data_IF_497020069110
#
_entry.id   IF_497020069110
#
_cell.length_a   1.000
_cell.length_b   1.000
_cell.length_c   1.000
_cell.angle_alpha   90.00
_cell.angle_beta   90.00
_cell.angle_gamma   90.00
#
_symmetry.space_group_name_H-M   'P 1'
#
loop_
_entity.id
_entity.type
_entity.pdbx_description
1 polymer ?
#
# COMPACT_ATOMS: atom_id res chain seq x y z
N UNK A 1 1.44 14.08 -5.71
CA UNK A 1 1.27 15.28 -6.00
C UNK A 1 0.10 15.71 -6.35
N UNK A 2 -0.19 16.93 -6.14
CA UNK A 2 -1.45 17.64 -6.05
C UNK A 2 -1.89 18.66 -7.61
N UNK A 3 -2.31 18.36 -8.59
CA UNK A 3 -1.73 19.33 -9.78
C UNK A 3 -3.53 19.58 -10.02
N UNK A 4 -3.99 20.90 -10.14
CA UNK A 4 -5.38 21.28 -10.60
C UNK A 4 -6.10 20.44 -11.70
N UNK A 5 -7.19 20.46 -11.17
CA UNK A 5 -8.78 19.73 -11.77
C UNK A 5 -8.05 17.83 -11.61
N UNK A 6 -7.34 17.41 -11.12
CA UNK A 6 -6.67 15.89 -11.48
C UNK A 6 -7.08 15.36 -10.53
N UNK A 7 -7.63 14.45 -10.54
CA UNK A 7 -8.99 13.61 -9.45
C UNK A 7 -7.91 11.79 -9.29
N UNK A 8 -7.09 11.55 -9.92
CA UNK A 8 -6.58 10.13 -9.91
C UNK A 8 -4.63 10.02 -10.09
N UNK A 9 -3.96 11.27 -9.61
CA UNK A 9 -3.16 11.86 -8.92
C UNK A 9 -2.50 11.01 -7.67
N UNK A 10 -3.32 10.43 -7.17
CA UNK A 10 -2.45 10.29 -5.15
C UNK A 10 -3.18 8.62 -5.32
N UNK A 11 -2.69 8.50 -4.06
CA UNK A 11 -2.40 6.94 -3.34
C UNK A 11 -3.50 6.28 -3.93
N UNK A 12 -4.90 6.74 -3.78
CA UNK A 12 -5.74 5.54 -4.09
C UNK A 12 -5.95 5.22 -5.46
N UNK A 13 -5.55 5.72 -6.59
CA UNK A 13 -5.03 5.14 -7.65
C UNK A 13 -5.25 3.33 -7.94
N UNK A 14 -4.27 2.59 -6.98
CA UNK A 14 -4.32 1.62 -7.10
C UNK A 14 -4.80 0.52 -6.83
N UNK A 15 -5.92 1.41 -5.79
CA UNK A 15 -7.07 0.68 -5.05
C UNK A 15 -8.41 1.23 -6.58
N UNK A 16 -8.15 2.04 -7.24
CA UNK A 16 -9.28 2.17 -7.82
C UNK A 16 -8.79 1.13 -8.97
N UNK A 17 -7.33 1.00 -9.51
CA UNK A 17 -6.96 -0.10 -10.59
C UNK A 17 -7.69 -1.07 -10.15
N UNK A 18 -7.27 -1.74 -8.96
CA UNK A 18 -7.42 -3.07 -8.58
C UNK A 18 -8.93 -3.56 -8.45
N UNK A 19 -9.98 -2.56 -7.90
CA UNK A 19 -11.08 -2.54 -8.16
C UNK A 19 -11.95 -2.59 -9.36
N UNK A 20 -11.71 -2.02 -10.44
CA UNK A 20 -11.73 -1.98 -11.78
C UNK A 20 -11.20 -2.94 -12.57
N UNK A 21 -10.74 -3.42 -12.17
CA UNK A 21 -10.14 -4.70 -13.23
C UNK A 21 -10.59 -6.00 -12.42
N UNK A 22 -10.96 -5.86 -10.89
CA UNK A 22 -11.89 -7.24 -10.70
C UNK A 22 -13.20 -6.97 -11.16
N UNK A 23 -13.93 -6.03 -11.09
CA UNK A 23 -15.31 -5.92 -11.71
C UNK A 23 -15.40 -6.27 -13.07
N UNK A 24 -14.76 -5.41 -13.43
CA UNK A 24 -14.69 -5.65 -14.83
C UNK A 24 -14.56 -7.61 -15.33
N UNK A 25 -13.65 -8.03 -14.81
CA UNK A 25 -13.58 -9.72 -15.35
C UNK A 25 -14.68 -10.23 -14.25
N UNK A 26 -15.37 -9.69 -13.53
CA UNK A 26 -16.59 -10.30 -13.06
C UNK A 26 -17.55 -9.78 -14.29
N UNK A 27 -17.72 -8.61 -15.00
CA UNK A 27 -18.43 -7.87 -15.97
C UNK A 27 -18.44 -9.49 -17.16
N UNK A 28 -17.17 -9.47 -17.36
CA UNK A 28 -17.16 -10.42 -18.63
C UNK A 28 -17.08 -11.76 -18.93
N UNK A 29 -17.14 -12.31 -17.18
CA UNK A 29 -17.94 -13.54 -17.19
C UNK A 29 -19.63 -13.79 -17.74
N UNK A 30 -19.89 -12.93 -17.42
CA UNK A 30 -21.48 -12.30 -18.05
C UNK A 30 -21.91 -12.39 -19.34
N UNK A 31 -20.98 -11.67 -20.00
CA UNK A 31 -20.62 -11.06 -21.23
C UNK A 31 -20.46 -12.23 -22.31
N UNK A 32 -20.91 -11.58 -24.19
CA UNK A 32 -20.74 -12.56 -24.79
C UNK A 32 -19.31 -12.00 -25.38
N UNK A 33 -17.95 -12.28 -24.82
CA UNK A 33 -16.54 -11.96 -25.12
C UNK A 33 -16.56 -12.20 -26.65
N UNK A 34 -17.04 -13.15 -27.46
CA UNK A 34 -17.01 -13.35 -28.82
C UNK A 34 -17.23 -12.05 -29.97
N UNK A 35 -18.40 -11.30 -29.37
CA UNK A 35 -19.04 -9.64 -29.40
C UNK A 35 -17.88 -8.60 -29.73
N UNK A 36 -16.88 -8.81 -29.17
CA UNK A 36 -15.89 -7.63 -29.18
C UNK A 36 -14.59 -7.96 -30.85
N UNK A 37 -14.90 -8.98 -30.76
CA UNK A 37 -14.01 -9.05 -32.44
C UNK A 37 -14.97 -8.60 -33.85
N UNK A 38 -16.54 -8.51 -33.14
CA UNK A 38 -17.14 -7.76 -34.13
C UNK A 38 -16.82 -6.21 -34.02
N UNK A 39 -17.10 -5.28 -35.09
CA UNK A 39 -16.99 -3.69 -35.07
C UNK A 39 -18.24 -3.59 -34.88
N UNK A 40 -19.22 -4.44 -35.45
CA UNK A 40 -20.57 -3.89 -35.49
C UNK A 40 -21.17 -3.86 -33.98
N UNK A 41 -20.55 -4.56 -32.80
CA UNK A 41 -21.20 -5.27 -31.45
C UNK A 41 -20.54 -3.77 -30.61
N UNK A 42 -19.23 -3.43 -30.90
CA UNK A 42 -19.06 -2.68 -30.01
C UNK A 42 -19.48 -1.37 -29.07
N UNK A 43 -20.14 -0.69 -29.79
CA UNK A 43 -21.15 0.17 -28.95
C UNK A 43 -22.16 0.01 -28.31
N UNK A 44 -22.86 -1.53 -29.20
CA UNK A 44 -24.01 -2.17 -27.34
C UNK A 44 -23.33 -3.27 -26.08
N UNK A 45 -22.13 -3.48 -26.81
CA UNK A 45 -21.15 -4.10 -26.16
C UNK A 45 -20.26 -3.36 -24.94
N UNK A 46 -20.02 -1.97 -25.17
CA UNK A 46 -19.54 -1.11 -24.19
C UNK A 46 -20.71 -0.41 -23.36
N UNK A 47 -21.96 -0.54 -23.84
CA UNK A 47 -23.11 -0.19 -22.71
C UNK A 47 -23.04 -1.55 -21.92
N UNK A 48 -23.53 -2.47 -22.24
CA UNK A 48 -24.01 -4.12 -21.71
C UNK A 48 -22.62 -3.92 -20.47
N UNK A 49 -21.28 -3.68 -21.12
CA UNK A 49 -19.93 -3.76 -19.73
C UNK A 49 -20.29 -2.53 -19.03
N UNK A 50 -20.75 -1.73 -19.38
CA UNK A 50 -20.94 -0.57 -17.96
C UNK A 50 -21.34 -0.81 -17.36
N UNK A 51 -23.53 -1.09 -17.98
CA UNK A 51 -24.10 -1.32 -16.83
C UNK A 51 -23.80 -2.75 -15.95
N UNK A 52 -22.76 -4.01 -16.39
CA UNK A 52 -22.59 -5.09 -15.56
C UNK A 52 -21.59 -4.08 -14.98
N UNK A 53 -20.60 -3.91 -15.08
CA UNK A 53 -19.30 -3.06 -13.94
C UNK A 53 -19.87 -2.08 -13.37
N UNK A 54 -21.18 -1.32 -13.40
CA UNK A 54 -21.33 -0.84 -12.36
C UNK A 54 -22.61 -1.35 -11.40
N UNK A 55 -23.44 -2.35 -11.49
CA UNK A 55 -23.88 -3.39 -10.98
C UNK A 55 -22.84 -4.01 -10.13
N UNK A 56 -21.59 -4.26 -10.70
CA UNK A 56 -20.54 -4.83 -9.67
C UNK A 56 -20.24 -3.77 -8.60
N UNK A 57 -19.88 -3.08 -9.16
CA UNK A 57 -19.33 -1.52 -8.32
C UNK A 57 -20.19 -1.42 -7.23
N UNK A 58 -21.38 -1.23 -7.77
CA UNK A 58 -22.75 -1.08 -6.16
C UNK A 58 -22.80 -2.66 -5.70
N UNK A 59 -22.42 -3.17 -5.72
CA UNK A 59 -22.79 -4.35 -4.92
C UNK A 59 -21.83 -4.34 -4.01
N UNK A 60 -20.01 -4.07 -4.47
CA UNK A 60 -19.30 -3.85 -3.69
C UNK A 60 -19.18 -2.40 -2.91
N UNK A 61 -19.84 -1.58 -2.80
CA UNK A 61 -19.69 -0.11 -2.74
C UNK A 61 -18.97 0.15 -0.97
N UNK A 62 -19.52 -1.03 -0.55
CA UNK A 62 -19.56 -0.70 0.65
C UNK A 62 -18.19 -1.72 1.78
N UNK A 63 -17.73 -2.64 0.30
CA UNK A 63 -16.42 -3.04 0.59
C UNK A 63 -15.05 -1.90 1.39
N UNK A 64 -14.15 -2.43 2.32
CA UNK A 64 -13.43 -1.77 3.07
C UNK A 64 -12.60 -0.95 1.55
N UNK A 65 -12.15 -1.05 0.48
CA UNK A 65 -11.52 -0.96 -0.46
C UNK A 65 -12.58 0.12 -1.09
N UNK A 66 -13.79 -0.30 -0.96
CA UNK A 66 -14.35 0.71 -1.91
C UNK A 66 -14.86 2.26 -0.75
N UNK A 67 -14.75 1.65 0.50
CA UNK A 67 -14.92 3.49 1.07
C UNK A 67 -13.51 3.85 1.45
N UNK A 68 -12.45 3.47 0.92
CA UNK A 68 -11.00 3.76 1.40
C UNK A 68 -10.90 4.79 0.46
N UNK A 69 -9.98 5.84 0.94
CA UNK A 69 -9.79 7.02 0.65
C UNK A 69 -9.08 7.04 -0.97
N UNK A 70 -9.67 7.62 -1.76
CA UNK A 70 -9.35 7.34 -3.66
C UNK A 70 -8.50 8.75 -3.60
N UNK A 71 -9.03 9.84 -2.82
CA UNK A 71 -8.04 11.39 -2.94
C UNK A 71 -8.65 11.93 -2.03
N UNK A 72 -7.55 13.39 -1.76
CA UNK A 72 -7.64 14.19 -1.08
C UNK A 72 -8.30 15.30 -1.05
N UNK A 73 -9.18 15.50 -2.10
CA UNK A 73 -10.90 15.90 -2.32
C UNK A 73 -11.72 14.84 -1.81
N UNK A 74 -11.32 13.97 -0.99
CA UNK A 74 -13.18 13.13 -0.43
C UNK A 74 -13.60 12.55 -0.71
N UNK A 75 -13.33 11.96 -2.60
CA UNK A 75 -13.67 11.34 -3.13
C UNK A 75 -12.86 9.65 -2.27
N UNK A 76 -14.33 8.63 -2.67
CA UNK A 76 -13.29 7.20 -2.26
C UNK A 76 -13.34 6.49 -3.45
N UNK A 77 -12.53 5.66 -3.20
CA UNK A 77 -12.10 4.59 -4.34
C UNK A 77 -13.66 3.88 -5.36
N UNK A 78 -14.41 3.65 -4.46
CA UNK A 78 -15.53 3.42 -5.16
C UNK A 78 -16.31 4.81 -5.98
N UNK A 79 -15.98 5.84 -5.44
CA UNK A 79 -16.70 6.97 -6.82
C UNK A 79 -15.88 7.23 -7.79
N UNK A 80 -14.38 7.08 -7.70
CA UNK A 80 -13.23 7.26 -8.76
C UNK A 80 -13.43 6.13 -9.66
N UNK A 81 -13.99 4.98 -9.22
CA UNK A 81 -14.26 3.58 -9.85
C UNK A 81 -15.41 3.98 -10.70
N UNK A 82 -16.53 4.71 -9.97
CA UNK A 82 -17.61 4.46 -11.17
C UNK A 82 -17.50 5.75 -12.00
N UNK A 83 -16.76 6.79 -11.49
CA UNK A 83 -16.68 7.79 -12.26
C UNK A 83 -15.78 7.71 -13.91
N UNK A 84 -14.56 6.90 -13.54
CA UNK A 84 -13.79 6.69 -14.20
C UNK A 84 -14.48 5.78 -15.60
N UNK A 85 -15.56 4.65 -15.05
CA UNK A 85 -16.17 3.57 -15.70
C UNK A 85 -17.26 4.35 -16.55
N UNK A 86 -17.94 5.92 -16.04
CA UNK A 86 -19.04 6.57 -17.02
C UNK A 86 -17.84 7.05 -17.86
N UNK A 87 -16.85 7.84 -17.66
CA UNK A 87 -15.37 8.33 -18.76
C UNK A 87 -15.78 7.67 -19.88
N UNK A 88 -15.47 6.05 -19.68
CA UNK A 88 -15.46 5.28 -20.71
C UNK A 88 -16.14 5.35 -21.84
N UNK A 89 -17.95 5.58 -21.22
CA UNK A 89 -18.71 5.93 -22.01
C UNK A 89 -18.56 7.21 -22.82
N UNK A 90 -18.25 8.01 -22.26
CA UNK A 90 -18.20 9.57 -23.01
C UNK A 90 -16.89 9.13 -24.14
N UNK A 91 -15.95 8.50 -23.61
CA UNK A 91 -14.52 8.18 -24.53
C UNK A 91 -14.74 6.94 -25.47
N UNK A 92 -15.21 6.27 -26.10
CA UNK A 92 -15.13 5.10 -27.20
C UNK A 92 -14.44 4.68 -27.68
N UNK A 93 -13.20 6.11 -27.76
CA UNK A 93 -11.92 5.41 -28.36
C UNK A 93 -11.17 4.78 -27.53
N UNK A 94 -10.69 4.79 -26.48
CA UNK A 94 -9.98 3.60 -25.69
C UNK A 94 -10.74 2.80 -25.21
N UNK A 95 -12.28 2.23 -25.26
CA UNK A 95 -13.13 0.78 -25.51
C UNK A 95 -12.30 0.01 -26.99
N UNK A 96 -12.30 0.87 -28.15
CA UNK A 96 -12.44 0.39 -29.34
C UNK A 96 -10.66 -0.29 -29.28
N UNK A 97 -9.72 0.65 -28.51
CA UNK A 97 -8.59 0.41 -28.42
C UNK A 97 -8.41 -1.11 -27.46
N UNK A 98 -8.56 -1.50 -26.41
CA UNK A 98 -8.79 -2.42 -25.73
C UNK A 98 -9.74 -3.71 -26.89
N UNK A 99 -10.60 -3.22 -27.44
CA UNK A 99 -11.22 -4.29 -28.04
C UNK A 99 -10.57 -5.02 -29.25
N UNK A 100 -9.37 -3.71 -30.03
CA UNK A 100 -8.11 -4.61 -30.84
C UNK A 100 -7.14 -4.77 -30.29
N UNK A 101 -6.62 -4.41 -29.15
CA UNK A 101 -5.98 -5.48 -27.86
C UNK A 101 -6.20 -6.86 -27.70
N UNK A 102 -7.54 -7.07 -27.35
CA UNK A 102 -8.36 -8.14 -27.47
C UNK A 102 -8.37 -9.27 -28.40
N UNK A 103 -8.65 -8.44 -29.69
CA UNK A 103 -8.98 -9.06 -31.10
C UNK A 103 -6.78 -9.30 -31.39
N UNK A 104 -5.98 -8.66 -30.95
CA UNK A 104 -4.78 -8.97 -31.32
C UNK A 104 -4.42 -10.42 -30.75
N UNK A 105 -4.61 -10.29 -29.42
CA UNK A 105 -4.78 -10.96 -28.19
C UNK A 105 -5.36 -12.75 -29.50
N UNK A 106 -6.63 -12.82 -29.09
CA UNK A 106 -7.32 -13.51 -29.71
C UNK A 106 -6.74 -14.30 -31.07
N UNK A 107 -5.94 -13.52 -32.29
CA UNK A 107 -5.13 -13.87 -33.35
C UNK A 107 -4.12 -14.62 -32.76
N UNK A 108 -3.41 -14.83 -31.63
CA UNK A 108 -2.29 -15.08 -31.18
C UNK A 108 -2.03 -16.49 -30.30
N UNK A 109 -3.93 -16.55 -29.60
CA UNK A 109 -3.46 -17.61 -28.53
C UNK A 109 -5.49 -17.66 -28.18
N UNK A 110 -6.01 -17.55 -29.31
CA UNK A 110 -7.15 -18.21 -29.46
C UNK A 110 -7.96 -17.73 -28.32
N UNK A 111 -9.27 -17.94 -28.07
CA UNK A 111 -10.28 -17.51 -27.13
C UNK A 111 -10.06 -17.63 -25.49
N UNK A 112 -8.43 -17.05 -25.38
CA UNK A 112 -7.72 -17.18 -24.08
C UNK A 112 -8.71 -16.62 -22.96
N UNK A 113 -9.62 -15.50 -22.97
CA UNK A 113 -10.82 -15.53 -21.80
C UNK A 113 -11.32 -16.39 -21.49
N UNK A 114 -11.79 -17.84 -22.12
CA UNK A 114 -11.88 -19.24 -21.90
C UNK A 114 -10.92 -19.57 -20.59
N UNK A 115 -9.74 -19.25 -20.55
CA UNK A 115 -8.73 -20.16 -19.62
C UNK A 115 -8.83 -19.60 -18.72
N UNK A 116 -9.04 -19.71 -17.49
CA UNK A 116 -9.11 -18.95 -16.24
C UNK A 116 -7.08 -18.74 -15.65
N UNK A 117 -6.31 -19.66 -16.46
CA UNK A 117 -4.78 -19.32 -16.53
C UNK A 117 -4.38 -17.89 -17.05
N UNK A 118 -5.11 -17.97 -17.75
CA UNK A 118 -4.95 -16.21 -18.82
C UNK A 118 -6.13 -15.07 -18.39
N UNK A 119 -6.56 -15.23 -17.32
CA UNK A 119 -7.17 -14.00 -16.87
C UNK A 119 -6.78 -13.09 -16.19
N UNK A 120 -5.20 -13.16 -15.94
CA UNK A 120 -4.38 -12.09 -15.42
C UNK A 120 -3.94 -11.18 -16.82
N UNK A 121 -3.97 -12.04 -17.95
CA UNK A 121 -3.89 -11.28 -19.54
C UNK A 121 -5.14 -10.14 -19.76
N UNK A 122 -6.22 -10.33 -19.40
CA UNK A 122 -7.47 -9.78 -20.13
C UNK A 122 -7.49 -8.73 -18.77
N UNK A 123 -6.90 -8.97 -17.78
CA UNK A 123 -6.60 -7.93 -16.44
C UNK A 123 -6.04 -6.69 -16.95
N UNK A 124 -4.72 -6.98 -17.63
CA UNK A 124 -3.62 -5.95 -17.73
C UNK A 124 -4.30 -5.84 -18.90
N UNK A 125 -5.02 -5.88 -20.05
CA UNK A 125 -5.45 -4.99 -20.84
C UNK A 125 -6.73 -4.12 -20.60
N UNK A 126 -7.83 -4.47 -19.25
CA UNK A 126 -8.50 -3.39 -18.76
C UNK A 126 -7.63 -2.26 -17.85
N UNK A 127 -6.53 -2.85 -17.27
CA UNK A 127 -5.96 -1.94 -16.55
C UNK A 127 -5.22 -0.99 -17.79
N UNK A 128 -4.50 -1.67 -18.45
CA UNK A 128 -4.19 -0.26 -19.87
C UNK A 128 -5.23 0.46 -20.19
N UNK A 129 -6.43 -0.11 -20.61
CA UNK A 129 -7.64 0.70 -20.52
C UNK A 129 -7.70 1.97 -19.94
N UNK A 130 -7.59 1.68 -18.79
CA UNK A 130 -8.31 2.38 -17.63
C UNK A 130 -7.23 3.33 -17.49
N UNK A 131 -5.83 3.07 -17.33
CA UNK A 131 -4.97 3.90 -17.00
C UNK A 131 -4.79 4.98 -17.83
N UNK A 132 -4.66 4.43 -19.44
CA UNK A 132 -5.23 5.85 -20.45
C UNK A 132 -6.07 6.39 -20.21
N UNK A 133 -7.32 6.07 -20.11
CA UNK A 133 -8.48 6.83 -20.06
C UNK A 133 -8.33 7.92 -18.66
N UNK A 134 -7.86 7.72 -17.90
CA UNK A 134 -7.46 8.30 -16.39
C UNK A 134 -6.30 9.44 -16.82
N UNK A 135 -5.36 9.40 -17.44
CA UNK A 135 -4.41 9.88 -18.18
C UNK A 135 -4.82 10.98 -19.13
N UNK A 136 -5.63 10.95 -19.77
CA UNK A 136 -6.87 12.07 -20.40
C UNK A 136 -8.38 12.83 -20.02
N UNK A 137 -8.61 12.18 -18.90
CA UNK A 137 -9.47 12.67 -17.68
C UNK A 137 -8.80 13.90 -16.90
N UNK A 138 -7.87 12.97 -16.53
CA UNK A 138 -6.87 14.40 -15.78
C UNK A 138 -6.48 15.65 -16.47
N UNK A 139 -5.89 15.11 -17.52
CA UNK A 139 -5.40 16.01 -18.75
C UNK A 139 -6.40 16.78 -19.29
N UNK A 140 -8.08 16.33 -19.62
CA UNK A 140 -8.51 17.65 -19.50
C UNK A 140 -9.10 17.90 -18.91
N UNK A 141 -9.02 17.88 -17.26
CA UNK A 141 -9.63 18.59 -15.94
C UNK A 141 -8.48 19.56 -15.73
N UNK A 142 -7.38 18.97 -16.59
CA UNK A 142 -6.12 19.83 -15.70
C UNK A 142 -6.04 21.44 -16.81
N UNK A 143 -6.35 20.78 -18.45
CA UNK A 143 -6.76 22.26 -19.17
C UNK A 143 -7.74 22.97 -19.22
N UNK A 144 -8.76 22.46 -17.92
CA UNK A 144 -10.28 23.33 -18.17
C UNK A 144 -9.92 24.10 -17.18
N UNK A 145 -9.09 23.40 -16.20
CA UNK A 145 -8.72 24.16 -14.71
C UNK A 145 -7.71 25.44 -14.70
N UNK A 146 -6.82 25.25 -15.68
CA UNK A 146 -5.53 25.63 -15.40
C UNK A 146 -5.19 26.56 -17.32
N UNK A 147 -6.42 26.59 -18.14
CA UNK A 147 -6.33 26.95 -19.38
C UNK A 147 -5.38 26.81 -19.88
N UNK A 148 -4.01 25.65 -20.03
CA UNK A 148 -2.86 25.48 -20.23
C UNK A 148 -3.13 24.16 -20.76
N UNK A 149 -2.53 23.94 -21.97
CA UNK A 149 -2.08 22.65 -22.61
C UNK A 149 -1.28 21.63 -22.06
N UNK A 150 -2.30 20.53 -22.08
CA UNK A 150 -1.68 19.33 -21.50
C UNK A 150 -2.28 18.35 -22.18
N UNK A 151 -1.05 17.31 -22.17
CA UNK A 151 -1.61 15.87 -22.78
C UNK A 151 -1.10 14.62 -22.20
N UNK A 152 -1.98 13.86 -22.48
CA UNK A 152 -2.49 12.17 -21.51
C UNK A 152 -0.85 12.21 -20.42
N UNK A 153 0.07 11.97 -22.09
CA UNK A 153 1.88 11.67 -21.98
C UNK A 153 2.06 12.38 -20.91
N UNK A 154 1.71 14.50 -20.81
CA UNK A 154 2.38 15.07 -20.23
C UNK A 154 1.86 14.56 -18.58
N UNK A 155 0.85 14.52 -17.91
CA UNK A 155 0.17 13.90 -17.25
C UNK A 155 0.55 12.88 -16.55
N UNK A 156 0.88 11.59 -17.64
CA UNK A 156 1.35 10.50 -16.86
C UNK A 156 3.14 11.02 -16.69
N UNK A 157 3.90 11.75 -17.07
CA UNK A 157 5.02 12.15 -17.23
C UNK A 157 5.60 13.01 -15.65
N UNK A 158 4.30 13.80 -15.29
CA UNK A 158 4.12 14.25 -13.97
C UNK A 158 4.00 13.29 -13.23
N UNK A 159 3.17 12.05 -13.12
CA UNK A 159 3.26 11.08 -11.78
C UNK A 159 4.40 10.28 -12.04
N UNK A 160 5.19 10.01 -13.08
CA UNK A 160 6.61 9.53 -12.92
C UNK A 160 7.49 10.22 -12.30
N UNK A 161 7.27 11.54 -12.44
CA UNK A 161 8.42 12.70 -11.91
C UNK A 161 8.15 12.72 -10.18
N UNK A 162 6.61 12.86 -10.06
CA UNK A 162 6.57 12.94 -8.51
C UNK A 162 6.63 11.40 -7.65
N UNK A 163 6.77 10.63 -8.45
CA UNK A 163 6.83 8.98 -7.83
C UNK A 163 8.83 9.10 -7.68
N UNK A 164 9.60 9.63 -8.88
CA UNK A 164 11.01 9.43 -8.81
C UNK A 164 11.42 10.79 -7.40
N UNK A 165 10.79 12.01 -7.61
CA UNK A 165 10.89 12.50 -6.30
C UNK A 165 10.90 11.68 -5.27
N UNK A 166 9.68 11.70 -4.92
CA UNK A 166 9.23 10.75 -3.51
C UNK A 166 10.14 9.64 -2.93
N UNK A 167 11.00 8.68 -3.77
CA UNK A 167 11.53 7.98 -3.96
C UNK A 167 13.58 8.54 -3.90
N UNK A 168 13.68 9.47 -4.11
CA UNK A 168 14.68 10.40 -4.63
C UNK A 168 14.73 10.89 -2.45
N UNK A 169 13.55 11.34 -2.13
CA UNK A 169 13.59 11.97 -0.65
C UNK A 169 13.87 10.75 0.22
N UNK A 170 12.63 9.81 0.35
CA UNK A 170 13.36 8.87 0.89
C UNK A 170 14.66 8.11 1.18
N UNK A 171 15.27 8.25 0.31
CA UNK A 171 16.72 7.78 -0.29
C UNK A 171 17.82 8.93 0.62
N UNK A 172 16.79 9.94 0.61
CA UNK A 172 18.46 11.04 1.33
C UNK A 172 17.87 11.57 2.65
N UNK A 173 16.55 11.08 3.24
CA UNK A 173 16.14 11.36 4.74
C UNK A 173 16.82 9.90 5.23
N UNK A 174 17.29 8.71 4.79
CA UNK A 174 17.52 7.48 5.12
C UNK A 174 19.48 7.11 4.61
N UNK A 175 19.89 8.35 3.89
CA UNK A 175 21.25 8.22 3.25
C UNK A 175 21.79 7.48 3.61
N UNK A 176 22.10 6.99 5.17
CA UNK A 176 23.19 6.09 6.16
C UNK A 176 22.42 5.03 5.62
N UNK A 177 22.11 4.16 5.72
CA UNK A 177 21.50 3.18 4.66
C UNK A 177 21.74 2.98 3.64
N UNK A 178 21.26 4.12 2.92
CA UNK A 178 21.58 4.12 1.39
C UNK A 178 22.43 4.65 0.58
N UNK A 179 23.66 5.09 1.08
CA UNK A 179 25.17 5.94 0.97
C UNK A 179 25.99 5.73 -0.26
N UNK A 180 25.34 4.66 -0.70
CA UNK A 180 26.63 3.86 -2.35
C UNK A 180 25.28 4.40 -3.30
N UNK A 181 23.95 4.65 -3.37
CA UNK A 181 22.97 4.83 -3.98
C UNK A 181 22.52 6.55 -4.03
N UNK A 182 22.80 7.17 -3.14
CA UNK A 182 22.51 8.56 -2.64
C UNK A 182 23.66 8.85 -2.87
N UNK A 183 25.17 8.43 -3.54
CA UNK A 183 26.81 8.63 -3.71
C UNK A 183 26.46 8.83 -5.33
N UNK A 184 25.88 7.77 -5.86
CA UNK A 184 25.49 7.50 -6.97
C UNK A 184 24.65 8.64 -7.65
N UNK A 185 23.71 9.60 -7.18
CA UNK A 185 22.45 10.19 -7.49
C UNK A 185 23.29 11.25 -7.40
N UNK A 186 23.90 11.78 -6.78
CA UNK A 186 24.57 13.26 -6.00
C UNK A 186 26.30 12.90 -7.41
N UNK A 187 26.71 11.94 -7.29
CA UNK A 187 28.07 11.90 -8.54
C UNK A 187 29.03 11.93 -7.50
N UNK A 188 28.84 11.79 -6.60
CA UNK A 188 30.22 12.22 -5.25
C UNK A 188 30.16 10.66 -4.14
N UNK A 189 30.79 10.62 -3.63
CA UNK A 189 30.99 9.58 -2.87
C UNK A 189 30.59 10.22 -1.26
N UNK A 190 29.94 9.27 -0.19
CA UNK A 190 29.13 10.63 0.76
C UNK A 190 29.90 9.91 2.32
N UNK A 191 30.71 10.50 2.63
CA UNK A 191 31.41 10.17 4.02
C UNK A 191 30.72 11.03 4.94
N UNK A 192 29.59 12.06 4.85
CA UNK A 192 28.90 12.81 5.60
C UNK A 192 27.66 12.99 5.02
N UNK A 193 26.43 13.64 6.41
CA UNK A 193 25.36 14.00 5.57
C UNK A 193 25.34 14.93 4.31
N UNK A 194 24.70 14.76 3.70
CA UNK A 194 24.49 15.49 2.32
C UNK A 194 24.37 16.73 2.26
N UNK A 195 24.54 17.88 2.50
CA UNK A 195 23.91 19.07 2.09
C UNK A 195 22.24 19.26 1.54
N UNK A 196 22.66 18.29 0.44
CA UNK A 196 21.46 18.18 -1.01
C UNK A 196 20.38 17.55 0.15
N UNK A 197 20.38 16.30 1.19
CA UNK A 197 19.35 15.77 1.70
C UNK A 197 18.41 16.74 2.29
N UNK A 198 19.24 17.77 3.06
CA UNK A 198 18.42 19.10 3.94
C UNK A 198 17.92 20.22 3.16
N UNK A 199 18.32 20.42 1.93
CA UNK A 199 18.18 21.37 1.05
C UNK A 199 16.47 21.07 0.42
N UNK A 200 16.77 19.69 0.31
CA UNK A 200 15.42 19.08 -0.89
C UNK A 200 14.16 19.04 0.10
N UNK A 201 13.17 20.21 0.23
CA UNK A 201 11.82 20.39 0.83
C UNK A 201 11.06 20.10 0.30
N UNK A 202 10.96 19.98 -0.93
CA UNK A 202 9.72 20.30 -1.93
C UNK A 202 10.41 19.46 -3.41
N UNK A 203 9.52 19.00 -4.57
CA UNK A 203 9.20 18.80 -5.69
C UNK A 203 10.56 19.50 -6.70
N UNK A 204 9.86 20.88 -6.64
CA UNK A 204 10.60 21.74 -6.94
C UNK A 204 11.79 22.36 -7.29
N UNK A 205 12.47 21.55 -5.45
CA UNK A 205 13.75 22.08 -4.88
C UNK A 205 14.51 20.17 -5.72
N UNK A 206 13.97 19.40 -6.45
CA UNK A 206 14.74 18.04 -7.05
C UNK A 206 15.43 18.59 -8.31
N UNK A 207 16.31 18.27 -8.48
CA UNK A 207 17.30 18.77 -9.96
C UNK A 207 17.15 17.44 -10.95
N UNK A 208 16.76 17.86 -11.98
CA UNK A 208 17.01 16.76 -13.24
C UNK A 208 17.70 15.95 -13.26
N UNK A 209 18.97 16.35 -13.02
CA UNK A 209 20.41 15.30 -12.87
C UNK A 209 20.36 14.32 -12.03
N UNK A 210 19.44 14.44 -10.75
CA UNK A 210 19.28 13.63 -9.69
C UNK A 210 18.18 12.90 -9.88
N UNK A 211 17.19 12.80 -10.71
CA UNK A 211 16.23 11.78 -11.19
C UNK A 211 17.21 11.57 -12.42
N UNK A 212 17.64 12.09 -13.59
CA UNK A 212 17.89 10.68 -14.23
C UNK A 212 19.40 9.85 -13.49
N UNK A 213 20.07 10.63 -12.77
CA UNK A 213 21.07 9.36 -12.09
C UNK A 213 20.50 8.28 -11.34
N UNK A 214 19.56 8.68 -10.45
CA UNK A 214 19.28 7.74 -9.86
C UNK A 214 18.12 6.86 -10.63
N UNK A 215 17.03 7.22 -11.89
CA UNK A 215 16.82 6.35 -12.66
C UNK A 215 17.91 4.82 -13.57
N UNK A 216 19.36 5.85 -13.55
CA UNK A 216 20.17 4.72 -13.51
C UNK A 216 21.27 4.02 -13.05
N UNK A 217 21.15 4.67 -11.30
CA UNK A 217 21.29 3.76 -10.72
C UNK A 217 20.41 2.53 -9.95
N UNK A 218 19.30 2.40 -10.43
CA UNK A 218 17.90 1.64 -10.33
C UNK A 218 18.50 -0.26 -10.62
N UNK A 219 19.35 -0.45 -11.31
CA UNK A 219 19.85 -1.81 -12.08
C UNK A 219 20.44 -2.11 -11.28
N UNK A 220 21.00 -1.22 -10.59
CA UNK A 220 22.58 -2.00 -9.96
C UNK A 220 21.99 -2.10 -8.40
N UNK A 221 21.04 -1.47 -7.74
CA UNK A 221 20.63 -1.34 -6.27
C UNK A 221 18.93 -1.90 -6.01
N UNK A 222 18.01 -1.97 -7.37
CA UNK A 222 17.22 -2.77 -7.24
C UNK A 222 16.67 -3.52 -8.53
N UNK A 223 17.63 -4.13 -9.10
CA UNK A 223 17.83 -5.08 -9.72
C UNK A 223 16.98 -5.23 -11.07
N UNK A 224 16.11 -3.85 -11.56
CA UNK A 224 15.26 -3.16 -12.66
C UNK A 224 15.81 -1.75 -12.92
N UNK A 225 15.60 -1.80 -14.78
CA UNK A 225 16.18 -0.53 -15.14
C UNK A 225 14.98 0.35 -14.65
N UNK A 226 15.56 1.81 -14.17
CA UNK A 226 14.92 2.49 -13.98
C UNK A 226 14.28 2.79 -14.86
N UNK A 227 12.74 4.15 -14.62
CA UNK A 227 11.84 4.28 -15.46
C UNK A 227 12.28 5.40 -16.97
N UNK A 228 13.64 5.96 -16.79
CA UNK A 228 14.36 6.82 -18.16
C UNK A 228 14.95 6.01 -18.75
N UNK A 229 15.66 4.59 -18.32
CA UNK A 229 16.43 4.03 -18.60
C UNK A 229 15.93 2.69 -19.07
N UNK A 230 14.50 2.92 -19.39
CA UNK A 230 13.82 1.77 -20.33
C UNK A 230 13.86 1.29 -21.58
N UNK A 231 13.85 0.50 -22.47
CA UNK A 231 13.59 0.49 -23.96
C UNK A 231 12.87 1.55 -24.75
N UNK A 232 11.70 2.29 -23.85
CA UNK A 232 10.59 2.86 -24.13
C UNK A 232 10.73 4.36 -24.88
N UNK A 233 10.67 4.13 -26.11
CA UNK A 233 10.76 5.65 -26.87
C UNK A 233 10.70 6.68 -26.21
N UNK A 234 9.48 6.98 -25.29
CA UNK A 234 8.59 7.78 -24.62
C UNK A 234 9.88 9.14 -23.86
N UNK A 235 10.80 7.62 -23.11
CA UNK A 235 11.58 7.94 -21.95
C UNK A 235 13.07 8.13 -22.11
N UNK A 236 13.25 7.83 -23.37
CA UNK A 236 14.61 7.44 -23.99
C UNK A 236 14.81 9.26 -24.65
N UNK A 237 13.63 9.78 -24.81
CA UNK A 237 13.64 11.36 -25.14
C UNK A 237 13.82 12.05 -24.05
N UNK A 238 13.03 11.79 -22.93
CA UNK A 238 13.29 12.65 -21.83
C UNK A 238 14.76 13.06 -21.37
N UNK A 239 15.36 11.63 -21.24
CA UNK A 239 16.97 11.30 -20.43
C UNK A 239 17.72 12.00 -20.59
N UNK A 240 17.51 12.52 -22.18
CA UNK A 240 18.34 13.85 -22.69
C UNK A 240 17.62 15.25 -22.95
N UNK A 241 16.78 15.07 -22.08
CA UNK A 241 16.45 17.03 -22.17
C UNK A 241 15.93 17.51 -20.47
N UNK A 242 17.43 17.43 -19.90
CA UNK A 242 17.48 17.64 -18.15
C UNK A 242 16.74 19.28 -18.57
N UNK A 243 16.11 20.01 -19.33
CA UNK A 243 15.88 21.20 -19.16
C UNK A 243 14.34 20.68 -18.76
N UNK A 244 13.52 19.89 -19.80
CA UNK A 244 12.30 19.87 -19.85
C UNK A 244 12.18 19.38 -18.33
N UNK A 245 12.80 18.35 -18.02
CA UNK A 245 12.03 17.23 -16.52
C UNK A 245 12.56 18.91 -15.58
N UNK A 246 13.62 19.59 -15.57
CA UNK A 246 13.27 20.74 -14.42
C UNK A 246 12.02 21.63 -14.48
N UNK A 247 11.88 22.04 -15.72
CA UNK A 247 10.76 22.59 -15.80
C UNK A 247 9.21 21.79 -15.46
N UNK A 248 9.55 20.65 -15.81
CA UNK A 248 8.37 19.98 -15.02
C UNK A 248 8.07 19.86 -13.75
N UNK A 249 9.16 19.63 -13.23
CA UNK A 249 9.42 19.45 -11.92
C UNK A 249 9.38 20.60 -11.10
N UNK A 250 9.52 21.74 -11.55
CA UNK A 250 9.34 23.56 -11.15
C UNK A 250 7.52 23.54 -11.33
N UNK A 251 6.87 23.35 -12.38
CA UNK A 251 5.88 23.71 -12.12
C UNK A 251 4.61 22.46 -11.21
N UNK A 252 5.37 21.30 -10.82
CA UNK A 252 4.52 20.50 -9.98
C UNK A 252 4.84 21.50 -8.60
N UNK A 253 6.06 21.51 -8.45
CA UNK A 253 6.56 22.64 -7.08
C UNK A 253 5.34 23.97 -7.26
N UNK A 254 5.47 24.97 -8.04
CA UNK A 254 4.63 25.76 -8.17
C UNK A 254 3.03 25.59 -7.83
N UNK A 255 2.37 24.28 -8.07
CA UNK A 255 1.29 24.12 -7.68
C UNK A 255 1.10 23.32 -6.32
N UNK A 256 2.25 22.49 -5.70
CA UNK A 256 2.06 22.22 -4.49
C UNK A 256 2.64 23.20 -3.44
N UNK A 257 3.12 24.12 -3.60
CA UNK A 257 2.85 25.08 -2.85
C UNK A 257 1.58 26.03 -2.75
N UNK A 258 0.66 26.12 -4.14
CA UNK A 258 -0.17 26.69 -4.08
C UNK A 258 -1.25 26.04 -3.19
N UNK A 259 -1.28 24.64 -3.39
CA UNK A 259 -2.30 23.65 -2.78
C UNK A 259 -1.87 23.26 -0.68
N UNK A 260 -0.44 23.26 -0.64
CA UNK A 260 -0.39 23.53 0.85
C UNK A 260 -0.86 24.61 1.49
N UNK A 261 -1.19 26.02 1.09
CA UNK A 261 -2.01 27.46 1.81
C UNK A 261 -3.20 27.18 1.72
N UNK A 262 -4.27 25.59 1.11
CA UNK A 262 -5.19 25.28 1.65
C UNK A 262 -5.39 24.08 2.68
N UNK A 263 -4.45 23.12 2.61
CA UNK A 263 -4.84 22.61 3.76
C UNK A 263 -3.75 23.01 5.46
N UNK A 264 -3.52 24.20 5.14
CA UNK A 264 -3.00 25.41 6.33
C UNK A 264 -4.56 25.65 7.20
N UNK A 265 -5.61 25.74 6.47
CA UNK A 265 -6.63 25.77 6.78
C UNK A 265 -7.25 24.80 8.15
N UNK A 266 -6.69 23.80 8.16
CA UNK A 266 -7.01 22.41 8.67
C UNK A 266 -6.11 22.53 10.06
N UNK A 267 -5.16 22.96 9.91
CA UNK A 267 -3.67 23.20 10.80
C UNK A 267 -4.67 24.21 11.57
N UNK A 268 -5.18 24.91 11.17
CA UNK A 268 -5.45 25.50 12.58
C UNK A 268 -6.74 24.76 13.50
N UNK A 269 -6.94 23.79 12.73
CA UNK A 269 -7.61 22.95 14.39
C UNK A 269 -6.66 21.57 15.13
N UNK A 270 -5.84 21.62 14.42
CA UNK A 270 -4.53 21.13 15.09
C UNK A 270 -3.83 21.82 16.54
N UNK A 271 -4.00 23.23 16.54
CA UNK A 271 -3.68 24.71 17.11
C UNK A 271 -4.36 24.16 18.18
N UNK A 272 -5.82 23.48 18.13
CA UNK A 272 -6.52 23.63 19.71
C UNK A 272 -6.23 22.44 20.30
N UNK A 273 -5.31 21.21 20.09
CA UNK A 273 -5.18 20.27 20.81
C UNK A 273 -3.82 20.79 21.24
N UNK A 274 -3.07 21.29 20.79
CA UNK A 274 -1.69 22.20 21.00
C UNK A 274 -2.01 23.44 22.31
N UNK A 275 -3.06 23.57 22.27
CA UNK A 275 -3.30 24.51 23.18
C UNK A 275 -3.81 23.86 24.21
N UNK A 276 -4.74 23.06 24.12
CA UNK A 276 -4.84 22.07 25.57
C UNK A 276 -3.72 21.36 26.08
N UNK A 277 -3.03 21.03 25.63
CA UNK A 277 -1.46 20.36 26.04
C UNK A 277 -0.79 21.76 26.82
N UNK A 278 -0.71 22.76 26.24
CA UNK A 278 0.08 23.76 26.25
C UNK A 278 -0.71 24.31 27.95
N UNK A 279 -2.16 24.18 27.97
CA UNK A 279 -3.02 24.70 29.19
C UNK A 279 -3.17 23.37 30.15
N UNK A 280 -2.26 22.35 30.03
CA UNK A 280 -2.98 20.94 30.79
C UNK A 280 -0.97 21.05 31.46
N UNK A 281 -0.19 21.68 30.53
CA UNK A 281 1.09 21.75 31.24
C UNK A 281 1.47 23.18 32.31
N UNK A 282 0.32 23.30 31.77
CA UNK A 282 0.36 24.95 32.24
C UNK A 282 -0.31 25.01 34.28
N UNK A 283 -1.26 23.90 33.85
CA UNK A 283 -2.10 24.05 35.15
C UNK A 283 -1.30 22.65 36.16
N UNK A 284 -0.34 22.52 35.68
CA UNK A 284 0.01 20.95 35.74
C UNK A 284 1.83 22.24 36.79
N UNK A 285 2.18 22.78 35.88
CA UNK A 285 2.86 24.02 36.79
C UNK A 285 2.61 24.83 37.88
N UNK A 286 1.78 25.08 37.56
CA UNK A 286 0.76 25.50 38.83
C UNK A 286 0.42 24.80 39.69
N UNK A 287 -0.21 23.41 39.64
CA UNK A 287 -0.37 22.24 40.46
C UNK A 287 1.18 22.33 41.29
N UNK A 288 1.72 21.98 40.30
CA UNK A 288 3.39 21.82 41.12
C UNK A 288 4.09 22.65 41.93
N UNK A 289 3.85 23.82 42.04
CA UNK A 289 4.38 25.12 42.24
C UNK A 289 3.56 25.64 43.78
N UNK A 290 2.22 24.72 43.81
CA UNK A 290 1.28 25.42 44.76
C UNK A 290 1.46 24.06 45.46
N UNK A 291 2.01 22.66 45.48
CA UNK A 291 2.59 21.73 45.99
C UNK A 291 4.16 21.87 46.65
N UNK A 292 5.00 22.75 45.68
CA UNK A 292 6.51 23.29 46.01
C UNK A 292 5.99 24.45 47.17
N UNK A 293 5.00 24.49 47.11
CA UNK A 293 4.65 26.02 48.67
C UNK A 293 3.88 25.53 49.70
N UNK A 294 3.65 24.23 49.33
CA UNK A 294 3.13 23.51 50.53
C UNK A 294 3.99 22.42 51.11
N UNK A 295 5.10 22.14 50.77
CA UNK A 295 6.21 21.35 51.43
C UNK A 295 7.64 22.20 51.69
N UNK A 296 7.75 23.54 51.53
CA UNK A 296 8.56 24.36 52.19
C UNK A 296 8.33 24.91 52.97
N UNK A 297 8.75 24.89 54.53
CA UNK A 297 8.63 25.61 55.57
C UNK A 297 10.01 26.45 55.38
N UNK A 298 9.41 27.35 54.85
CA UNK A 298 10.67 28.44 54.28
C UNK A 298 11.81 28.24 55.66
N UNK A 299 12.95 27.71 55.55
CA UNK A 299 13.85 27.26 56.65
C UNK A 299 15.46 27.48 56.38
N UNK A 300 16.26 28.84 56.26
CA UNK A 300 17.44 28.85 56.53
C UNK A 300 18.09 28.46 57.72
N UNK A 301 18.40 27.59 57.58
CA UNK A 301 19.47 26.74 58.46
C UNK A 301 19.80 25.67 58.72
N UNK A 302 20.81 24.75 57.73
CA UNK A 302 20.67 23.52 58.28
C UNK A 302 21.04 22.44 59.58
N UNK A 303 20.57 21.15 60.12
CA UNK A 303 21.12 20.55 61.05
C UNK A 303 20.64 18.87 60.50
N UNK A 304 21.97 17.83 60.94
CA UNK A 304 22.52 17.19 60.79
C UNK A 304 22.42 15.77 60.42
N UNK A 305 23.21 15.04 59.25
CA UNK A 305 23.39 13.93 59.03
C UNK A 305 23.16 12.81 59.75
N UNK A 306 22.63 11.46 59.74
CA UNK A 306 22.97 10.64 60.07
C UNK A 306 22.48 9.39 58.99
N UNK A 307 23.65 8.17 59.14
CA UNK A 307 23.92 7.13 58.17
C UNK A 307 23.07 5.90 58.58
N UNK A 308 22.91 5.43 57.37
CA UNK A 308 23.19 3.80 57.01
C UNK A 308 22.34 3.25 55.94
N UNK A 309 22.64 2.99 54.93
CA UNK A 309 23.53 1.57 54.44
C UNK A 309 22.80 0.25 54.29
N UNK A 310 23.01 -0.17 53.06
CA UNK A 310 22.77 -1.72 52.75
C UNK A 310 21.80 -2.82 53.34
N UNK A 311 21.63 -3.72 52.43
CA UNK A 311 21.83 -3.92 51.12
C UNK A 311 20.84 -5.59 50.96
N UNK A 312 21.04 -5.86 49.35
CA UNK A 312 20.68 -7.32 48.81
C UNK A 312 19.95 -8.37 49.41
N UNK A 313 19.68 -9.09 48.37
CA UNK A 313 19.45 -10.67 48.17
C UNK A 313 18.83 -11.29 48.82
N UNK A 314 17.50 -12.67 48.53
CA UNK A 314 17.72 -13.33 47.08
C UNK A 314 16.78 -13.98 46.94
N UNK A 315 16.38 -15.25 45.73
CA UNK A 315 16.01 -16.30 46.12
C UNK A 315 15.14 -16.76 44.96
N UNK A 316 15.78 -17.80 44.02
CA UNK A 316 15.32 -18.36 42.70
C UNK A 316 14.75 -20.04 43.05
N UNK A 317 13.55 -20.02 42.55
CA UNK A 317 13.81 -21.42 42.19
C UNK A 317 12.44 -21.59 40.56
N UNK A 318 13.37 -21.89 39.80
CA UNK A 318 13.46 -23.43 39.05
C UNK A 318 12.41 -24.49 39.19
N UNK A 319 12.17 -24.40 37.93
CA UNK A 319 11.66 -26.44 37.45
C UNK A 319 11.80 -26.41 36.01
N UNK A 320 12.55 -26.76 35.34
CA UNK A 320 12.70 -26.92 34.09
C UNK A 320 12.43 -28.22 33.23
N UNK A 321 11.16 -29.15 32.14
CA UNK A 321 12.02 -30.15 31.85
C UNK A 321 10.94 -29.92 30.37
N UNK A 322 11.58 -29.45 29.18
CA UNK A 322 11.99 -30.56 28.49
C UNK A 322 10.90 -31.58 27.66
N UNK A 323 10.78 -31.61 26.47
CA UNK A 323 11.35 -31.37 25.06
C UNK A 323 10.78 -32.80 24.33
N UNK A 324 10.22 -31.79 23.04
CA UNK A 324 9.60 -33.21 22.24
C UNK A 324 10.16 -32.90 20.93
N UNK A 325 11.01 -33.08 20.26
CA UNK A 325 11.86 -33.11 19.11
C UNK A 325 10.89 -33.53 17.97
N UNK A 326 10.98 -32.86 16.72
CA UNK A 326 10.84 -32.96 15.23
C UNK A 326 10.16 -34.06 14.48
N UNK A 327 9.11 -33.94 14.27
CA UNK A 327 8.64 -34.84 13.11
C UNK A 327 8.06 -33.93 12.12
N UNK A 328 8.64 -33.65 10.82
CA UNK A 328 7.70 -33.43 9.93
C UNK A 328 6.21 -34.11 9.62
N UNK A 329 5.29 -33.71 9.36
CA UNK A 329 4.02 -34.38 9.12
C UNK A 329 4.28 -34.86 7.66
N UNK A 330 4.34 -35.76 6.99
CA UNK A 330 3.79 -36.46 5.37
C UNK A 330 2.66 -36.55 5.61
N UNK A 331 2.03 -35.54 4.67
CA UNK A 331 1.08 -35.05 4.55
C UNK A 331 0.01 -36.81 4.42
N UNK A 332 -0.63 -37.14 4.46
CA UNK A 332 -1.73 -38.26 4.65
C UNK A 332 -2.57 -37.50 3.50
N UNK A 333 -2.97 -38.11 2.62
CA UNK A 333 -4.01 -38.03 1.79
C UNK A 333 -5.85 -37.83 2.14
N UNK A 334 -5.54 -38.35 3.70
CA UNK A 334 -7.19 -38.38 4.34
C UNK A 334 -7.23 -36.74 5.16
N UNK A 335 -5.63 -36.24 5.26
CA UNK A 335 -5.93 -34.86 5.83
C UNK A 335 -5.95 -33.74 5.01
N UNK A 336 -5.72 -33.79 4.31
CA UNK A 336 -5.86 -33.40 2.62
C UNK A 336 -8.02 -33.15 2.59
N UNK A 337 -8.35 -34.09 2.36
CA UNK A 337 -9.83 -34.49 2.21
C UNK A 337 -10.49 -33.67 3.52
N UNK A 338 -10.12 -33.56 4.49
CA UNK A 338 -10.92 -33.03 5.93
C UNK A 338 -10.81 -31.69 5.84
N UNK A 339 -9.60 -31.18 5.32
CA UNK A 339 -9.21 -29.55 5.18
C UNK A 339 -10.20 -28.75 4.51
N UNK A 340 -10.37 -29.68 2.51
CA UNK A 340 -11.04 -29.08 1.70
C UNK A 340 -12.60 -29.11 2.32
N UNK A 341 -12.85 -30.43 2.89
CA UNK A 341 -14.64 -30.54 3.21
C UNK A 341 -14.80 -29.07 4.00
N UNK A 342 -13.95 -28.83 5.22
CA UNK A 342 -13.69 -27.43 6.40
C UNK A 342 -13.77 -26.23 5.66
N UNK A 343 -13.05 -26.11 4.18
CA UNK A 343 -12.86 -24.81 3.80
C UNK A 343 -14.18 -24.39 2.86
N UNK A 344 -14.39 -25.56 2.60
CA UNK A 344 -15.73 -25.81 1.71
C UNK A 344 -17.08 -25.24 2.26
N UNK A 345 -17.16 -25.92 3.68
CA UNK A 345 -18.29 -25.54 4.75
C UNK A 345 -18.01 -23.84 5.02
N UNK A 346 -17.42 -23.50 5.03
CA UNK A 346 -17.07 -21.97 5.05
C UNK A 346 -16.58 -20.54 4.11
N UNK A 347 -17.47 -21.41 3.08
CA UNK A 347 -17.48 -20.53 1.75
C UNK A 347 -15.99 -20.55 1.38
N UNK A 348 -14.96 -21.05 1.80
CA UNK A 348 -13.64 -20.51 1.26
C UNK A 348 -13.03 -21.31 -0.17
N UNK A 349 -12.03 -21.18 -1.16
CA UNK A 349 -11.81 -22.24 -1.45
C UNK A 349 -11.75 -23.51 -1.33
N UNK A 350 -11.86 -24.32 -1.98
CA UNK A 350 -11.49 -26.18 -0.98
C UNK A 350 -9.95 -26.18 -0.84
N UNK A 351 -9.23 -25.72 -1.63
CA UNK A 351 -7.66 -25.72 -1.11
C UNK A 351 -6.97 -24.36 -0.58
N UNK A 352 -7.84 -24.07 -0.32
CA UNK A 352 -7.69 -22.38 0.86
C UNK A 352 -6.24 -22.29 1.74
N UNK A 353 -6.09 -23.65 2.45
CA UNK A 353 -5.12 -23.85 3.08
C UNK A 353 -3.62 -23.86 2.34
N UNK A 354 -3.89 -25.08 1.36
CA UNK A 354 -2.95 -25.60 1.13
C UNK A 354 -2.04 -24.84 -0.10
N UNK A 355 -3.11 -23.16 -1.10
CA UNK A 355 -2.47 -22.42 -1.20
C UNK A 355 -2.21 -21.31 -0.19
N UNK A 356 -2.40 -21.36 0.65
CA UNK A 356 -2.42 -20.27 1.87
C UNK A 356 -1.14 -20.49 2.66
N UNK A 357 -0.75 -21.59 2.72
CA UNK A 357 0.97 -22.43 3.01
C UNK A 357 1.82 -22.05 1.94
N UNK A 358 1.36 -22.11 0.54
CA UNK A 358 2.28 -22.28 0.03
C UNK A 358 2.78 -20.90 -0.93
N UNK A 359 1.81 -19.70 -0.54
CA UNK A 359 2.41 -18.32 -0.17
C UNK A 359 3.00 -17.48 0.94
N UNK A 360 3.20 -18.67 1.62
CA UNK A 360 3.56 -18.11 2.92
C UNK A 360 5.49 -17.69 2.44
N UNK A 361 6.13 -16.61 2.00
CA UNK A 361 7.55 -16.45 2.09
C UNK A 361 8.22 -17.41 2.98
N UNK A 362 9.20 -18.27 2.93
CA UNK A 362 10.58 -19.28 3.56
C UNK A 362 11.47 -18.33 3.46
N UNK A 363 11.17 -17.57 5.17
CA UNK A 363 12.34 -16.98 5.44
C UNK A 363 11.94 -15.61 6.41
N UNK A 364 10.92 -15.08 6.11
CA UNK A 364 10.68 -14.33 7.20
C UNK A 364 10.37 -13.96 8.81
N UNK A 365 11.11 -13.08 9.03
CA UNK A 365 11.53 -13.43 10.29
C UNK A 365 10.28 -13.74 11.20
N UNK A 366 9.29 -13.36 11.14
CA UNK A 366 7.69 -13.59 11.89
C UNK A 366 8.15 -14.56 11.86
N UNK A 367 7.68 -15.70 10.63
CA UNK A 367 7.59 -16.96 10.27
C UNK A 367 8.28 -18.15 10.53
N UNK A 368 9.84 -17.30 10.96
CA UNK A 368 11.44 -18.21 11.92
C UNK A 368 10.44 -18.61 13.52
N UNK A 369 9.96 -16.80 13.94
CA UNK A 369 9.36 -17.17 15.31
C UNK A 369 8.53 -17.69 15.19
N UNK A 370 7.03 -18.03 14.41
CA UNK A 370 5.51 -18.61 14.53
C UNK A 370 5.82 -19.68 13.98
N UNK A 371 6.84 -20.48 13.78
CA UNK A 371 7.03 -21.32 12.80
C UNK A 371 6.29 -22.86 13.16
N UNK A 372 6.11 -22.66 14.48
CA UNK A 372 5.54 -23.95 15.55
C UNK A 372 4.15 -23.99 15.69
N UNK A 373 3.84 -22.58 15.38
CA UNK A 373 2.06 -22.66 15.10
C UNK A 373 1.69 -22.89 13.88
N UNK A 374 0.03 -23.36 14.13
CA UNK A 374 -0.82 -23.82 12.87
C UNK A 374 -1.12 -22.50 12.33
N UNK A 375 -1.11 -22.55 10.44
CA UNK A 375 -1.38 -21.27 9.90
C UNK A 375 -2.62 -20.57 10.17
N UNK A 376 -3.99 -21.16 10.54
CA UNK A 376 -5.26 -20.41 11.20
C UNK A 376 -4.56 -19.43 12.18
N UNK A 377 -3.88 -19.80 13.38
CA UNK A 377 -3.09 -19.22 14.50
C UNK A 377 -2.63 -17.89 13.98
N UNK A 378 -1.28 -18.17 12.20
CA UNK A 378 -0.90 -17.37 12.29
C UNK A 378 -1.57 -16.37 11.40
N UNK A 379 -2.34 -16.33 10.86
CA UNK A 379 -3.87 -15.64 10.22
C UNK A 379 -4.11 -14.63 11.39
N UNK A 380 -4.74 -14.89 12.19
CA UNK A 380 -5.36 -14.61 13.32
C UNK A 380 -4.50 -13.74 14.04
N UNK A 381 -2.79 -13.50 14.14
CA UNK A 381 -2.04 -12.50 14.30
C UNK A 381 -1.88 -12.04 13.81
N UNK A 382 -1.45 -12.19 12.31
CA UNK A 382 -1.72 -11.34 11.48
C UNK A 382 -2.95 -10.12 11.61
N UNK A 383 -4.04 -10.93 11.89
CA UNK A 383 -5.21 -9.87 11.58
C UNK A 383 -5.25 -9.40 12.75
N UNK A 384 -4.54 -9.48 13.96
CA UNK A 384 -4.82 -8.62 14.93
C UNK A 384 -3.89 -7.29 14.94
N UNK A 385 -2.26 -7.71 14.43
CA UNK A 385 -1.69 -6.46 14.64
C UNK A 385 -1.80 -5.83 13.45
N UNK A 386 -1.93 -6.15 12.11
CA UNK A 386 -1.80 -5.21 11.27
C UNK A 386 -3.23 -4.84 10.18
N UNK A 387 -5.10 -5.81 11.34
CA UNK A 387 -6.02 -5.67 10.26
C UNK A 387 -6.22 -6.90 9.39
N UNK A 388 -7.34 -7.26 9.11
CA UNK A 388 -7.88 -7.78 8.12
C UNK A 388 -8.11 -7.58 6.86
N UNK A 389 -7.64 -6.40 6.66
CA UNK A 389 -7.75 -5.79 5.07
C UNK A 389 -6.48 -5.48 5.02
N UNK A 390 -5.42 -5.76 5.81
CA UNK A 390 -3.75 -4.89 5.23
C UNK A 390 -2.99 -5.37 4.02
N UNK A 391 -2.99 -4.18 2.93
CA UNK A 391 -2.43 -4.84 1.87
C UNK A 391 -1.12 -5.51 1.69
N UNK A 392 -0.43 -5.98 2.41
CA UNK A 392 0.67 -6.49 2.44
C UNK A 392 0.42 -8.28 2.56
N UNK A 393 -0.67 -8.57 2.68
CA UNK A 393 -1.59 -10.28 2.44
C UNK A 393 -0.92 -10.83 1.22
N UNK A 394 -0.27 -11.93 0.86
CA UNK A 394 -0.51 -12.47 -0.26
C UNK A 394 -2.18 -12.71 -0.47
N UNK A 395 -2.45 -12.57 -2.28
CA UNK A 395 -3.75 -12.76 -2.22
C UNK A 395 -4.28 -13.97 -2.08
N UNK A 396 -3.43 -15.27 -2.26
CA UNK A 396 -3.76 -16.85 -1.47
C UNK A 396 -4.26 -16.69 0.37
N UNK A 397 -4.46 -16.22 0.26
CA UNK A 397 -4.43 -15.62 2.48
C UNK A 397 -6.04 -14.90 2.22
N UNK A 398 -6.61 -14.29 1.26
CA UNK A 398 -7.70 -13.22 1.45
C UNK A 398 -8.94 -14.61 1.04
N UNK A 399 -9.90 -14.01 1.74
CA UNK A 399 -11.35 -15.05 1.19
C UNK A 399 -11.77 -13.78 0.07
N UNK A 400 -11.73 -15.16 -1.50
CA UNK A 400 -12.19 -14.25 -2.49
C UNK A 400 -13.56 -13.75 -2.13
N UNK A 401 -14.54 -13.81 -1.28
CA UNK A 401 -15.70 -13.10 -1.43
C UNK A 401 -16.07 -11.60 -0.91
N UNK A 402 -14.75 -11.53 0.29
CA UNK A 402 -14.80 -10.45 0.94
C UNK A 402 -13.31 -9.21 0.51
N UNK A 403 -12.01 -10.03 -0.04
CA UNK A 403 -11.40 -9.39 -0.38
C UNK A 403 -9.90 -9.41 1.50
N UNK A 404 -10.83 -9.59 2.41
CA UNK A 404 -9.92 -9.65 3.69
C UNK A 404 -9.58 -11.15 4.37
N UNK A 405 -8.81 -11.17 5.16
CA UNK A 405 -8.30 -12.34 5.81
C UNK A 405 -9.79 -12.84 6.61
N UNK A 406 -9.76 -14.20 6.40
CA UNK A 406 -10.54 -15.37 6.92
C UNK A 406 -11.23 -14.74 8.64
N UNK A 407 -12.58 -14.64 8.87
CA UNK A 407 -12.82 -14.04 9.99
C UNK A 407 -12.30 -15.08 11.03
N UNK A 408 -12.02 -14.35 12.70
CA UNK A 408 -11.78 -15.36 13.52
C UNK A 408 -12.39 -16.68 13.99
N UNK A 409 -13.79 -16.47 13.43
CA UNK A 409 -14.50 -17.56 13.69
C UNK A 409 -14.37 -18.94 12.56
N UNK A 410 -14.17 -18.21 11.27
CA UNK A 410 -13.67 -18.99 9.91
C UNK A 410 -12.16 -19.57 10.72
N UNK A 411 -11.35 -19.17 11.09
CA UNK A 411 -9.97 -19.56 11.39
C UNK A 411 -9.91 -20.71 12.40
N UNK A 412 -11.08 -20.44 13.32
CA UNK A 412 -10.91 -21.63 14.98
C UNK A 412 -11.27 -22.68 13.97
N UNK A 413 -12.75 -22.39 13.14
CA UNK A 413 -13.35 -23.55 12.63
C UNK A 413 -12.17 -24.25 11.71
N UNK A 414 -11.22 -23.97 10.65
CA UNK A 414 -9.96 -24.33 10.11
C UNK A 414 -9.37 -25.06 10.92
N UNK A 415 -8.90 -24.73 12.15
CA UNK A 415 -7.93 -25.25 13.10
C UNK A 415 -8.71 -26.56 13.65
N UNK A 416 -10.03 -26.40 13.88
CA UNK A 416 -10.82 -27.61 14.85
C UNK A 416 -10.70 -26.91 16.40
N UNK A 417 -10.27 -25.41 16.81
CA UNK A 417 -10.21 -25.67 17.90
C UNK A 417 -11.70 -24.30 18.22
N UNK A 418 -11.36 -24.15 19.57
CA UNK A 418 -12.33 -23.05 20.51
C UNK A 418 -12.45 -21.66 20.02
N UNK A 419 -12.67 -20.65 19.67
CA UNK A 419 -12.99 -19.17 19.62
C UNK A 419 -12.01 -18.69 20.44
N UNK A 420 -12.01 -18.99 22.18
CA UNK A 420 -10.98 -18.60 22.93
C UNK A 420 -10.10 -19.13 23.11
N UNK A 421 -9.72 -20.61 22.65
CA UNK A 421 -8.44 -21.50 22.44
C UNK A 421 -7.78 -20.63 21.33
N UNK A 422 -8.58 -20.46 20.09
CA UNK A 422 -7.78 -18.96 18.83
C UNK A 422 -7.43 -18.11 20.04
N UNK A 423 -7.82 -17.47 20.00
CA UNK A 423 -7.63 -16.15 20.93
C UNK A 423 -6.72 -15.99 21.87
N UNK A 424 -6.51 -16.75 22.52
CA UNK A 424 -5.19 -17.42 23.73
C UNK A 424 -3.77 -17.44 22.93
N UNK A 425 -3.80 -18.32 22.31
CA UNK A 425 -3.32 -18.73 20.92
C UNK A 425 -2.30 -18.02 20.19
N UNK A 426 -3.18 -16.92 20.01
CA UNK A 426 -3.21 -15.85 19.23
C UNK A 426 -2.36 -14.82 20.21
N UNK A 427 -2.45 -14.89 21.10
CA UNK A 427 -2.16 -13.45 22.13
C UNK A 427 -0.56 -13.95 22.58
N UNK A 428 -0.51 -15.51 22.92
CA UNK A 428 0.99 -16.58 23.27
C UNK A 428 1.90 -16.22 22.26
N UNK A 429 1.30 -16.11 20.96
CA UNK A 429 1.84 -16.04 19.99
C UNK A 429 2.60 -14.58 19.54
N UNK A 430 1.57 -13.70 19.59
CA UNK A 430 1.98 -12.33 19.69
C UNK A 430 2.91 -12.00 21.09
N UNK A 431 2.78 -12.29 22.26
CA UNK A 431 3.59 -12.25 23.11
C UNK A 431 5.27 -12.52 22.67
N UNK A 432 5.20 -13.71 22.10
CA UNK A 432 6.51 -14.47 21.37
C UNK A 432 7.25 -13.63 20.61
N UNK A 433 6.37 -12.90 19.35
CA UNK A 433 7.25 -11.95 18.66
C UNK A 433 7.47 -10.83 19.28
N UNK A 434 7.20 -9.68 20.52
CA UNK A 434 7.39 -9.08 21.19
C UNK A 434 8.83 -9.16 22.27
N UNK A 435 8.37 -10.97 22.82
CA UNK A 435 9.49 -10.84 23.69
C UNK A 435 11.14 -11.06 22.45
N UNK A 436 10.93 -11.58 21.29
CA UNK A 436 11.95 -11.78 20.12
C UNK A 436 12.09 -10.42 19.92
N UNK A 437 11.87 -9.54 19.89
CA UNK A 437 12.12 -7.77 19.31
C UNK A 437 12.69 -7.23 20.38
N UNK A 438 12.89 -7.52 21.66
CA UNK A 438 13.33 -6.90 22.85
C UNK A 438 14.54 -7.51 23.46
N UNK A 439 14.66 -8.74 22.67
CA UNK A 439 16.09 -9.58 23.21
C UNK A 439 17.50 -8.40 22.34
N UNK A 440 18.30 -7.90 22.97
CA UNK A 440 19.73 -7.55 22.13
C UNK A 440 20.29 -8.90 21.68
N UNK A 441 20.40 -8.73 19.95
CA UNK A 441 21.20 -9.35 19.16
C UNK A 441 22.61 -9.82 19.87
N UNK A 442 23.01 -11.27 20.61
CA UNK A 442 24.37 -11.59 20.73
C UNK A 442 25.26 -11.90 20.04
#
# INVERSE_FOLDING_TARGET
MRLPGTRYQEHGWEQVRKLLGHCSLQAFRRLEMHQLLDAGQHAALLDSYTDAVAAALRAGARSARAEAEGNSYGDSVYELSLSLLFELQAQPAFWLAFAAAVAAEHARSGAFWLDPAAEGVMRKKVNDMYAGLRDKVDADNYIVTTGRDCSPNKIYTYRMLDTAYREIAGLFADWRQHAEQVGAILGRAIDASPIEARQMKSIGGCKAEWIIRWSESQERHAGSPGPLHTKSKRFASLKNSPEKIAAMLAEIGDYEELSANMDRADDWSGDAGEAALWLEDYWRVIGESEQSVAQDEDRILPEPAEDREADLADDVADDAADGAAGREPEFDAHDLAVEQSLAGALSLPPRYLELARAAQEAGSWALRILGGESLPIRLAVYQKLLGAADDTYPEAWLDPATGELPTLQQLAALDQISMPTLRKRRNEAIDKLYAANTAPAK
#
